data_IF_441959592520
#
_entry.id   IF_441959592520
#
_cell.length_a   1.000
_cell.length_b   1.000
_cell.length_c   1.000
_cell.angle_alpha   90.00
_cell.angle_beta   90.00
_cell.angle_gamma   90.00
#
_symmetry.space_group_name_H-M   'P 1'
#
loop_
_entity.id
_entity.type
_entity.pdbx_description
1 polymer ?
#
# COMPACT_ATOMS: atom_id res chain seq x y z
N UNK A 1 31.41 0.10 -1.16
CA UNK A 1 30.61 1.07 -1.89
C UNK A 1 29.28 0.13 -2.87
N UNK A 2 29.19 -0.93 -2.65
CA UNK A 2 27.76 -1.96 -3.32
C UNK A 2 26.56 -1.94 -2.37
N UNK A 3 26.57 -1.92 -1.16
CA UNK A 3 25.53 -1.93 -0.55
C UNK A 3 24.28 -0.98 -0.43
N UNK A 4 24.80 0.38 -1.18
CA UNK A 4 23.55 1.56 -1.24
C UNK A 4 22.88 1.49 -2.41
N UNK A 5 24.04 1.03 -3.41
CA UNK A 5 23.45 1.24 -4.66
C UNK A 5 22.63 -0.15 -5.31
N UNK A 6 22.56 -1.38 -5.30
CA UNK A 6 21.77 -2.03 -5.63
C UNK A 6 20.73 -2.50 -4.69
N UNK A 7 20.79 -2.36 -3.25
CA UNK A 7 19.88 -2.05 -2.19
C UNK A 7 18.96 -1.17 -2.78
N UNK A 8 18.87 0.07 -2.59
CA UNK A 8 18.28 0.95 -3.45
C UNK A 8 17.29 0.44 -4.58
N UNK A 9 18.02 0.26 -5.48
CA UNK A 9 17.15 -0.56 -6.81
C UNK A 9 16.09 -1.53 -5.97
N UNK A 10 16.84 -2.31 -5.80
CA UNK A 10 15.79 -3.66 -5.17
C UNK A 10 14.81 -3.12 -4.26
N UNK A 11 15.18 -2.13 -3.05
CA UNK A 11 14.02 -1.61 -2.45
C UNK A 11 13.39 -0.87 -3.25
N UNK A 12 13.73 -0.11 -4.02
CA UNK A 12 12.46 1.01 -5.34
C UNK A 12 11.86 -0.30 -5.97
N UNK A 13 12.74 -1.14 -6.69
CA UNK A 13 11.53 -2.47 -7.24
C UNK A 13 10.59 -2.84 -6.15
N UNK A 14 10.35 -3.08 -5.31
CA UNK A 14 9.54 -3.86 -3.89
C UNK A 14 7.95 -2.97 -3.90
N UNK A 15 8.78 -1.78 -3.30
CA UNK A 15 7.82 -0.22 -3.13
C UNK A 15 7.10 -0.35 -4.42
N UNK A 16 7.45 -0.60 -6.19
CA UNK A 16 6.75 -0.25 -6.84
C UNK A 16 5.82 -1.47 -7.02
N UNK A 17 6.35 -2.81 -6.85
CA UNK A 17 5.76 -3.60 -7.04
C UNK A 17 4.37 -3.47 -5.97
N UNK A 18 4.48 -3.31 -4.68
CA UNK A 18 3.28 -3.04 -3.89
C UNK A 18 2.53 -2.15 -4.18
N UNK A 19 3.08 -1.15 -4.61
CA UNK A 19 1.82 0.09 -4.76
C UNK A 19 1.25 0.05 -6.18
N UNK A 20 1.95 -1.14 -7.48
CA UNK A 20 0.91 -1.36 -8.17
C UNK A 20 0.20 -2.16 -8.25
N UNK A 21 0.55 -3.47 -7.36
CA UNK A 21 -0.31 -4.28 -6.76
C UNK A 21 -1.69 -3.78 -6.11
N UNK A 22 -1.27 -2.71 -5.23
CA UNK A 22 -2.58 -2.34 -4.33
C UNK A 22 -3.02 -0.93 -5.29
N UNK A 23 -2.80 -0.39 -5.92
CA UNK A 23 -3.59 0.39 -6.75
C UNK A 23 -4.36 -0.66 -7.78
N UNK A 24 -4.21 -1.81 -8.36
CA UNK A 24 -4.91 -2.78 -9.29
C UNK A 24 -5.88 -3.23 -8.20
N UNK A 25 -5.48 -3.38 -6.76
CA UNK A 25 -6.85 -3.72 -5.38
C UNK A 25 -7.56 -2.84 -5.22
N UNK A 26 -7.52 -1.31 -5.64
CA UNK A 26 -8.61 -0.08 -5.84
C UNK A 26 -7.74 0.72 -4.73
N UNK A 27 -6.39 0.37 -3.96
CA UNK A 27 -5.64 1.55 -3.09
C UNK A 27 -5.39 2.24 -4.07
N UNK A 28 -5.47 3.57 -4.45
CA UNK A 28 -4.01 4.04 -5.19
C UNK A 28 -3.44 4.65 -4.06
N UNK A 29 -2.20 4.71 -4.74
CA UNK A 29 -0.46 5.16 -3.65
C UNK A 29 -1.45 6.47 -2.95
N UNK A 30 -2.23 7.60 -3.43
CA UNK A 30 -2.54 8.69 -2.58
C UNK A 30 -3.36 8.44 -1.37
N UNK A 31 -4.07 7.65 -1.53
CA UNK A 31 -4.86 7.02 -0.45
C UNK A 31 -4.67 5.66 0.89
N UNK A 32 -3.02 5.37 0.38
CA UNK A 32 -2.43 4.66 1.16
C UNK A 32 -2.18 5.48 2.16
N UNK A 33 -1.68 6.58 2.20
CA UNK A 33 -1.53 7.60 3.42
C UNK A 33 -2.27 7.85 4.31
N UNK A 34 -1.77 7.80 5.62
CA UNK A 34 -2.74 7.38 6.60
C UNK A 34 -3.66 6.21 6.84
N UNK A 35 -3.91 5.37 5.79
CA UNK A 35 -4.49 4.21 5.97
C UNK A 35 -4.00 3.30 7.13
N UNK A 36 -3.23 3.52 7.44
CA UNK A 36 -2.50 2.27 8.16
C UNK A 36 -3.11 2.20 9.31
N UNK A 37 -3.58 3.30 9.85
CA UNK A 37 -4.43 3.51 11.41
C UNK A 37 -5.67 3.07 11.26
N UNK A 38 -6.87 3.12 10.37
CA UNK A 38 -8.35 2.45 9.68
C UNK A 38 -7.69 0.80 9.74
N UNK A 39 -6.71 0.08 8.69
CA UNK A 39 -6.47 -0.69 8.29
C UNK A 39 -5.91 -1.69 9.52
N UNK A 40 -5.14 -1.42 10.80
CA UNK A 40 -4.99 -2.17 11.95
C UNK A 40 -5.81 -1.88 13.04
N UNK A 41 -7.08 -1.40 12.65
CA UNK A 41 -8.14 -0.93 13.79
C UNK A 41 -8.91 -2.19 13.19
N UNK A 42 -8.85 -3.13 14.35
CA UNK A 42 -10.08 -4.41 14.55
C UNK A 42 -11.73 -4.25 14.33
N UNK A 43 -11.79 -2.58 15.22
CA UNK A 43 -13.16 -2.04 15.10
C UNK A 43 -13.52 -1.50 13.58
N UNK A 44 -12.86 -1.24 12.77
CA UNK A 44 -13.07 -0.57 11.65
C UNK A 44 -12.88 -1.87 10.58
N UNK A 45 -13.77 -2.32 10.59
CA UNK A 45 -14.26 -3.65 9.40
C UNK A 45 -14.49 -2.95 8.12
N UNK A 46 -14.55 -1.68 7.40
CA UNK A 46 -15.16 -1.30 6.32
C UNK A 46 -13.92 -0.25 5.69
N UNK A 47 -13.17 -0.86 5.29
CA UNK A 47 -11.67 0.00 4.92
C UNK A 47 -11.86 -0.09 3.23
N UNK A 48 -12.91 1.30 3.01
CA UNK A 48 -13.13 1.73 1.60
C UNK A 48 -11.93 1.84 0.67
N UNK A 49 -12.16 1.91 0.00
CA UNK A 49 -11.00 1.38 -1.75
C UNK A 49 -11.56 3.20 -2.39
N UNK A 50 -10.59 3.13 -3.42
CA UNK A 50 -10.34 4.33 -4.13
C UNK A 50 -11.57 4.80 -5.07
N UNK A 51 -12.30 3.60 -5.18
CA UNK A 51 -13.31 2.92 -6.34
C UNK A 51 -14.70 2.86 -5.37
N UNK A 52 -14.62 3.06 -4.27
CA UNK A 52 -15.82 2.75 -3.41
C UNK A 52 -16.45 1.59 -2.54
N UNK A 53 -15.00 0.70 -2.81
CA UNK A 53 -15.45 -1.01 -2.16
C UNK A 53 -14.99 -1.04 -0.98
N UNK A 54 -16.22 -1.44 0.06
CA UNK A 54 -15.31 -1.61 1.46
C UNK A 54 -14.62 -2.92 1.35
N UNK A 55 -13.41 -3.31 1.78
CA UNK A 55 -12.44 -4.01 2.05
C UNK A 55 -12.77 -4.47 3.75
N UNK A 56 -12.83 -5.66 3.83
CA UNK A 56 -13.57 -6.23 5.38
C UNK A 56 -11.94 -6.76 5.71
N UNK A 57 -11.57 -6.62 7.09
CA UNK A 57 -10.56 -6.84 7.75
C UNK A 57 -10.48 -7.89 8.27
#
# INVERSE_FOLDING_TARGET
LAYGQIGMIQASAGFFTYFFIMADNGFLPWRLYQLRAQWDSRAFNSVEDSYGQEWVS
#
